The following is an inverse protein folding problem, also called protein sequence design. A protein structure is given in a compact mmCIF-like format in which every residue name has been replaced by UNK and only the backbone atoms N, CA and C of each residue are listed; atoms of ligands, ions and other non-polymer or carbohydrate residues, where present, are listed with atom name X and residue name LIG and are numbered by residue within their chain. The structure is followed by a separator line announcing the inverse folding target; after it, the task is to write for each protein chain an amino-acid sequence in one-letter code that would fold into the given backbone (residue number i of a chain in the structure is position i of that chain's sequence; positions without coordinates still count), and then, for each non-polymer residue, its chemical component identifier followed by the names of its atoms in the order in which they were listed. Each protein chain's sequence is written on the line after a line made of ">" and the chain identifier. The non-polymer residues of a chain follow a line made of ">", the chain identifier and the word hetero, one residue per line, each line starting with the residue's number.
data_IF_609204584591
#
_entry.id   IF_609204584591
#
_cell.length_a   1.000
_cell.length_b   1.000
_cell.length_c   1.000
_cell.angle_alpha   90.00
_cell.angle_beta   90.00
_cell.angle_gamma   90.00
#
_symmetry.space_group_name_H-M   'P 1'
#
loop_
_entity.id
_entity.type
_entity.pdbx_description
1 polymer ?
#
# COMPACT_ATOMS: atom_id res chain seq x y z
N UNK A 1 2.43 10.94 -4.32
CA UNK A 1 2.52 9.48 -3.82
C UNK A 1 3.29 8.99 -3.63
N UNK A 2 3.36 8.08 -2.09
CA UNK A 2 4.62 7.76 -1.49
C UNK A 2 3.62 6.18 -0.73
N UNK A 3 4.31 5.21 -1.28
CA UNK A 3 3.49 4.14 -0.39
C UNK A 3 4.36 3.19 0.33
N UNK A 4 4.04 2.61 0.94
CA UNK A 4 4.78 1.72 2.14
C UNK A 4 4.66 -0.05 0.99
N UNK A 5 5.71 0.05 0.35
CA UNK A 5 5.66 -1.75 -0.27
C UNK A 5 6.06 -2.61 1.07
N UNK A 6 5.17 -3.84 0.62
CA UNK A 6 5.60 -5.54 1.85
C UNK A 6 5.76 -5.08 3.18
N UNK A 7 4.17 -4.18 3.80
CA UNK A 7 4.32 -3.78 5.00
C UNK A 7 4.19 -5.01 6.51
N UNK A 8 4.15 -5.98 5.28
CA UNK A 8 4.61 -7.10 6.78
C UNK A 8 5.79 -7.24 7.19
N UNK A 9 7.04 -7.23 6.03
CA UNK A 9 8.27 -7.18 6.13
C UNK A 9 8.69 -6.70 8.09
N UNK A 10 7.95 -5.42 8.49
CA UNK A 10 8.02 -4.30 9.58
C UNK A 10 7.15 -4.85 10.99
N UNK A 11 6.17 -5.89 10.20
CA UNK A 11 5.20 -5.95 11.05
C UNK A 11 4.69 -4.84 11.94
N UNK A 12 4.22 -4.79 13.70
CA UNK A 12 3.95 -3.38 14.30
C UNK A 12 4.93 -2.43 14.09
N UNK A 13 5.72 -2.11 13.40
CA UNK A 13 6.56 -1.29 12.99
C UNK A 13 5.98 -0.30 11.61
N UNK A 14 5.33 -0.94 10.81
CA UNK A 14 4.76 -0.34 9.66
C UNK A 14 3.39 0.49 9.91
N UNK A 15 2.48 -0.18 10.73
CA UNK A 15 1.72 0.98 11.37
C UNK A 15 1.90 1.83 12.29
N UNK A 16 3.23 1.99 13.11
CA UNK A 16 4.45 3.15 13.36
C UNK A 16 4.11 3.98 12.07
N UNK A 17 5.13 3.53 11.17
CA UNK A 17 5.54 4.43 10.34
C UNK A 17 4.91 5.06 9.29
N UNK A 18 3.58 4.36 9.15
CA UNK A 18 2.37 4.61 8.47
C UNK A 18 1.80 5.80 8.89
N UNK A 19 1.25 5.62 10.47
CA UNK A 19 0.73 7.23 11.31
C UNK A 19 2.18 8.20 11.23
N UNK A 20 3.64 7.73 11.33
CA UNK A 20 4.35 8.91 11.91
C UNK A 20 4.41 10.22 10.72
N UNK A 21 4.83 9.31 9.54
CA UNK A 21 5.28 10.17 8.24
C UNK A 21 3.96 10.01 7.12
N UNK A 22 2.69 9.61 7.61
CA UNK A 22 1.27 9.98 6.98
C UNK A 22 1.65 11.86 6.26
N UNK A 23 1.87 13.10 7.25
CA UNK A 23 1.82 13.90 7.48
C UNK A 23 3.37 14.59 6.15
N UNK A 24 4.01 13.62 5.96
CA UNK A 24 5.14 13.74 5.08
C UNK A 24 5.11 13.11 4.07
N UNK A 25 3.63 12.34 3.89
CA UNK A 25 3.17 12.04 2.43
C UNK A 25 3.03 10.53 1.57
N UNK A 26 3.86 9.96 3.32
CA UNK A 26 3.22 8.68 2.88
C UNK A 26 1.85 7.91 3.38
N UNK A 27 1.13 7.84 2.24
CA UNK A 27 -0.17 8.27 2.03
C UNK A 27 -0.97 6.96 1.34
N UNK A 28 0.08 6.11 1.36
CA UNK A 28 -0.55 4.93 0.52
C UNK A 28 0.24 3.61 1.34
N UNK A 29 -0.35 2.56 1.08
CA UNK A 29 -0.02 0.97 1.88
C UNK A 29 -0.21 -0.06 0.62
N UNK A 30 0.65 -0.63 0.35
CA UNK A 30 0.32 -2.29 -0.21
C UNK A 30 -0.44 -2.83 0.23
N UNK A 31 -1.22 -2.76 0.04
CA UNK A 31 -2.62 -4.11 0.66
C UNK A 31 -2.69 -5.10 0.25
N UNK A 32 -2.82 -5.08 -1.47
CA UNK A 32 -2.94 -6.37 -2.32
C UNK A 32 -1.14 -6.62 -2.52
N UNK A 33 -1.10 -7.18 -2.05
CA UNK A 33 0.44 -8.22 -2.61
C UNK A 33 -0.12 -9.67 -2.57
N UNK A 34 1.02 -9.67 -3.82
CA UNK A 34 0.68 -11.49 -4.28
C UNK A 34 0.63 -12.52 -3.41
N UNK A 35 1.34 -12.28 -2.36
CA UNK A 35 1.98 -13.22 -1.16
C UNK A 35 0.80 -13.65 -0.24
N UNK A 36 0.18 -12.34 -0.03
CA UNK A 36 -1.01 -12.22 1.05
C UNK A 36 -2.22 -13.41 1.14
N UNK A 37 -2.74 -13.86 2.23
CA UNK A 37 -3.42 -14.47 2.52
C UNK A 37 -5.05 -13.62 2.46
N UNK A 38 -5.94 -13.66 2.67
CA UNK A 38 -6.79 -13.17 2.72
C UNK A 38 -7.00 -11.88 3.81
N UNK A 39 -6.27 -12.86 4.76
CA UNK A 39 -6.00 -12.57 6.53
C UNK A 39 -5.22 -11.30 6.51
N UNK A 40 -3.66 -11.99 5.85
CA UNK A 40 -2.83 -10.60 5.98
C UNK A 40 -3.52 -9.07 4.83
N UNK A 41 -4.42 -9.52 3.89
CA UNK A 41 -4.61 -8.51 3.50
C UNK A 41 -5.93 -7.82 3.64
N UNK A 42 -6.84 -8.14 4.71
CA UNK A 42 -7.92 -7.80 5.69
C UNK A 42 -7.42 -6.89 6.56
N UNK A 43 -5.94 -7.34 7.35
CA UNK A 43 -5.17 -6.46 8.04
C UNK A 43 -4.71 -4.87 7.67
N UNK A 44 -4.12 -5.19 6.39
CA UNK A 44 -3.75 -4.15 5.44
C UNK A 44 -4.85 -2.82 5.24
N UNK A 45 -5.79 -3.57 4.59
CA UNK A 45 -6.86 -3.08 4.12
C UNK A 45 -7.60 -2.39 5.34
N UNK A 46 -7.85 -2.56 6.85
CA UNK A 46 -8.66 -2.36 7.74
C UNK A 46 -7.99 -1.17 8.29
N UNK A 47 -6.28 -1.00 7.95
CA UNK A 47 -5.13 -0.38 9.01
C UNK A 47 -5.55 1.09 7.63
N UNK A 48 -5.31 1.06 6.38
CA UNK A 48 -5.63 1.97 5.31
C UNK A 48 -6.72 2.35 5.26
N UNK A 49 -7.70 1.75 5.33
CA UNK A 49 -9.10 2.51 6.17
C UNK A 49 -9.11 3.13 7.29
N UNK A 50 -8.58 2.93 8.25
CA UNK A 50 -8.25 3.52 9.52
C UNK A 50 -7.64 4.85 9.55
N UNK A 51 -6.75 4.61 8.79
CA UNK A 51 -5.70 6.41 8.63
C UNK A 51 -6.21 7.00 7.45
N UNK A 52 -6.84 6.88 6.57
CA UNK A 52 -7.30 7.09 5.44
C UNK A 52 -6.04 7.66 4.19
N UNK A 53 -5.43 6.39 4.38
CA UNK A 53 -4.49 6.02 3.37
C UNK A 53 -5.34 5.24 1.92
N UNK A 54 -4.16 5.26 0.93
CA UNK A 54 -4.55 4.76 -0.66
C UNK A 54 -4.50 3.11 -0.65
N UNK A 55 -4.88 2.14 -0.53
CA UNK A 55 -4.61 0.85 -0.57
C UNK A 55 -3.98 0.78 -2.14
N UNK A 56 -2.56 0.06 -1.88
CA UNK A 56 -1.73 0.01 -3.31
C UNK A 56 -1.45 -1.75 -3.47
N UNK A 57 -1.06 -1.89 -4.86
CA UNK A 57 -1.03 -3.28 -5.01
C UNK A 57 0.47 -3.55 -5.52
N UNK A 58 0.90 -4.98 -5.45
CA UNK A 58 2.09 -5.47 -6.65
C UNK A 58 2.02 -7.16 -6.31
N UNK A 59 2.47 -7.63 -7.56
CA UNK A 59 2.90 -8.79 -7.40
C UNK A 59 4.22 -9.04 -7.27
N UNK A 60 5.21 -8.38 -7.03
CA UNK A 60 6.52 -8.36 -6.60
C UNK A 60 7.06 -9.30 -7.64
N UNK A 61 7.04 -9.10 -8.77
CA UNK A 61 7.52 -10.14 -9.83
C UNK A 61 9.16 -10.25 -10.04
N UNK A 62 9.86 -10.88 -9.70
CA UNK A 62 11.15 -10.93 -10.26
C UNK A 62 11.78 -12.13 -10.99
N UNK A 63 10.63 -12.65 -12.18
CA UNK A 63 10.75 -13.53 -13.31
C UNK A 63 10.20 -14.95 -13.20
N UNK A 64 10.25 -15.61 -14.37
CA UNK A 64 9.91 -16.92 -14.60
C UNK A 64 10.45 -18.02 -13.15
N UNK A 65 10.80 -17.79 -12.83
CA UNK A 65 11.82 -18.54 -11.47
C UNK A 65 11.61 -18.56 -9.98
N UNK A 66 10.98 -17.12 -10.07
CA UNK A 66 10.54 -16.55 -8.82
C UNK A 66 9.21 -17.41 -8.11
N UNK A 67 9.29 -17.49 -6.69
CA UNK A 67 7.92 -17.99 -6.08
C UNK A 67 7.08 -17.41 -6.28
N UNK A 68 6.97 -16.24 -6.74
CA UNK A 68 5.74 -15.26 -7.19
C UNK A 68 5.34 -15.43 -8.67
N UNK A 69 4.92 -16.16 -9.11
CA UNK A 69 5.14 -16.40 -10.58
C UNK A 69 4.52 -15.87 -11.77
N UNK A 70 3.49 -15.16 -11.16
CA UNK A 70 2.81 -14.40 -12.64
C UNK A 70 2.98 -12.39 -11.70
N UNK A 71 2.84 -12.05 -13.30
CA UNK A 71 2.93 -10.28 -12.99
C UNK A 71 1.80 -9.93 -12.44
N UNK A 72 1.13 -9.00 -12.06
CA UNK A 72 -0.09 -8.30 -12.01
C UNK A 72 -0.83 -8.80 -10.82
N UNK A 73 -1.62 -7.88 -9.93
CA UNK A 73 -2.75 -8.26 -9.00
C UNK A 73 -3.95 -7.42 -9.20
N UNK A 74 -5.15 -8.55 -8.71
CA UNK A 74 -6.15 -7.69 -9.28
C UNK A 74 -6.84 -6.77 -7.74
N UNK A 75 -7.18 -5.65 -8.18
CA UNK A 75 -8.02 -4.68 -7.15
C UNK A 75 -8.91 -4.24 -7.37
N UNK A 76 -10.25 -4.43 -6.52
CA UNK A 76 -11.67 -4.48 -6.15
C UNK A 76 -11.65 -3.45 -7.31
N UNK A 77 -13.03 -2.36 -7.72
CA UNK A 77 -12.77 -0.90 -8.71
C UNK A 77 -13.04 0.09 -7.94
N UNK A 78 -13.56 0.21 -6.96
CA UNK A 78 -13.49 1.26 -6.10
C UNK A 78 -11.94 1.60 -5.71
N UNK A 79 -11.43 0.41 -4.94
CA UNK A 79 -9.75 0.50 -4.56
C UNK A 79 -9.07 0.82 -6.16
N UNK A 80 -9.44 0.76 -7.16
CA UNK A 80 -8.71 0.78 -8.27
C UNK A 80 -9.24 2.23 -8.77
N UNK A 81 -10.11 2.54 -8.42
CA UNK A 81 -10.31 3.83 -8.92
C UNK A 81 -9.68 5.24 -7.92
N UNK A 82 -9.54 4.65 -6.21
CA UNK A 82 -9.05 5.47 -6.25
C UNK A 82 -7.28 5.93 -6.07
N UNK A 83 -6.90 4.38 -6.31
CA UNK A 83 -6.10 4.35 -6.39
C UNK A 83 -5.30 5.03 -7.88
N UNK A 84 -6.19 5.57 -8.61
CA UNK A 84 -5.74 6.13 -9.81
C UNK A 84 -6.51 7.77 -9.22
N UNK A 85 -6.93 8.35 -8.54
CA UNK A 85 -6.98 9.19 -8.17
C UNK A 85 -6.16 9.91 -6.98
N UNK A 86 -5.47 8.88 -6.78
CA UNK A 86 -4.50 9.39 -5.33
C UNK A 86 -3.20 9.05 -6.46
N UNK A 87 -2.71 8.81 -7.39
CA UNK A 87 -1.71 9.14 -7.91
C UNK A 87 -1.41 10.64 -9.14
N UNK A 88 -3.11 10.90 -9.34
CA UNK A 88 -3.40 12.40 -10.17
C UNK A 88 -2.92 13.69 -8.89
N UNK A 89 -3.12 13.07 -7.79
CA UNK A 89 -3.09 14.10 -6.73
C UNK A 89 -2.03 15.20 -6.38
N UNK A 90 -1.52 16.24 -6.57
CA UNK A 90 -0.41 17.00 -6.43
C UNK A 90 -0.05 16.29 -4.84
N UNK A 91 1.19 16.56 -5.17
CA UNK A 91 2.17 16.17 -3.69
C UNK A 91 1.72 17.25 -2.68
N UNK A 92 1.43 16.72 -1.24
CA UNK A 92 1.24 17.29 -0.14
C UNK A 92 2.35 18.23 0.05
N UNK A 93 1.89 19.70 0.48
CA UNK A 93 2.95 21.14 0.91
C UNK A 93 3.65 20.32 2.08
N UNK A 94 5.39 20.70 1.89
CA UNK A 94 5.90 20.90 2.40
C UNK A 94 5.50 20.90 4.58
N UNK A 95 5.74 19.61 5.45
CA UNK A 95 5.40 20.10 6.61
C UNK A 95 5.51 21.14 7.00
N UNK A 96 5.72 22.21 7.45
CA UNK A 96 6.14 23.72 8.42
C UNK A 96 6.63 22.73 9.52
N UNK A 97 8.26 22.88 9.49
CA UNK A 97 9.15 22.45 10.73
C UNK A 97 8.96 23.50 12.24
#
# INVERSE_FOLDING_TARGET
>A
ALSLAHPHLYDQRSAHYLRRHKADGLTGVEAYYGAYDPRERGRWIALADQLGLTCTGGSDWHGPEAPNAQPGIDLPDDRSAALLAWLDAPPPAPASE
#
